data_IF_410225449302
#
_entry.id   IF_410225449302
#
_cell.length_a   1.000
_cell.length_b   1.000
_cell.length_c   1.000
_cell.angle_alpha   90.00
_cell.angle_beta   90.00
_cell.angle_gamma   90.00
#
_symmetry.space_group_name_H-M   'P 1'
#
loop_
_entity.id
_entity.type
_entity.pdbx_description
1 polymer ?
#
# COMPACT_ATOMS: atom_id res chain seq x y z
N UNK A 1 -6.33 19.74 7.57
CA UNK A 1 -5.72 19.48 6.26
C UNK A 1 -4.80 18.55 5.42
N UNK A 2 -5.08 17.21 6.21
CA UNK A 2 -4.48 16.14 5.78
C UNK A 2 -4.71 15.09 4.63
N UNK A 3 -6.09 15.71 3.55
CA UNK A 3 -6.44 15.02 2.46
C UNK A 3 -5.34 15.11 1.51
N UNK A 4 -4.62 16.22 1.50
CA UNK A 4 -3.24 15.82 0.27
C UNK A 4 -2.15 14.80 0.54
N UNK A 5 -1.82 14.27 1.72
CA UNK A 5 -1.12 13.86 2.64
C UNK A 5 -1.15 12.19 2.06
N UNK A 6 -2.87 11.72 2.48
CA UNK A 6 -3.36 10.57 2.32
C UNK A 6 -3.69 10.50 0.63
N UNK A 7 -3.46 11.22 -0.26
CA UNK A 7 -3.79 11.40 -1.79
C UNK A 7 -2.40 10.89 -1.79
N UNK A 8 -1.33 11.24 -1.44
CA UNK A 8 0.12 11.11 -1.98
C UNK A 8 0.56 10.17 -1.49
N UNK A 9 0.36 9.33 -0.53
CA UNK A 9 0.75 7.71 0.11
C UNK A 9 -0.01 6.56 -0.66
N UNK A 10 -1.46 7.21 -1.15
CA UNK A 10 -2.19 6.25 -1.99
C UNK A 10 -1.33 5.63 -2.98
N UNK A 11 -0.79 7.08 -4.04
CA UNK A 11 -0.96 7.01 -5.11
C UNK A 11 0.87 6.31 -5.11
N UNK A 12 2.01 6.50 -3.67
CA UNK A 12 2.68 5.57 -3.99
C UNK A 12 2.46 3.85 -3.49
N UNK A 13 1.68 4.01 -2.54
CA UNK A 13 1.20 2.54 -2.56
C UNK A 13 0.60 1.78 -3.70
N UNK A 14 0.03 2.28 -4.57
CA UNK A 14 -0.89 1.99 -5.92
C UNK A 14 0.66 1.69 -7.01
N UNK A 15 1.60 2.47 -7.06
CA UNK A 15 2.30 2.44 -7.83
C UNK A 15 3.35 0.95 -7.40
N UNK A 16 3.26 1.23 -6.55
CA UNK A 16 3.94 -0.11 -5.44
C UNK A 16 3.80 -1.33 -5.85
N UNK A 17 2.36 -1.31 -6.06
CA UNK A 17 1.34 -2.91 -6.20
C UNK A 17 1.57 -3.28 -7.86
N UNK A 18 1.16 -2.10 -9.00
CA UNK A 18 1.41 -1.97 -9.76
C UNK A 18 2.84 -2.78 -10.67
N UNK A 19 3.59 -2.37 -10.00
CA UNK A 19 5.19 -2.61 -10.08
C UNK A 19 5.38 -4.14 -9.95
N UNK A 20 5.00 -4.35 -8.55
CA UNK A 20 5.42 -5.72 -8.11
C UNK A 20 4.66 -6.63 -8.77
N UNK A 21 3.26 -6.52 -9.22
CA UNK A 21 2.29 -7.33 -9.69
C UNK A 21 2.32 -7.27 -11.25
N UNK A 22 3.21 -5.99 -12.10
CA UNK A 22 3.26 -6.29 -13.10
C UNK A 22 1.81 -6.05 -13.69
N UNK A 23 0.47 -5.24 -13.05
CA UNK A 23 -0.51 -5.26 -13.61
C UNK A 23 -0.65 -3.28 -13.83
N UNK A 24 -1.74 -3.38 -15.41
CA UNK A 24 -1.80 -2.11 -15.99
C UNK A 24 -2.11 -0.96 -14.66
N UNK A 25 -3.59 -1.65 -13.95
CA UNK A 25 -4.14 -0.49 -13.10
C UNK A 25 -4.73 -1.13 -11.58
N UNK A 26 -4.55 -0.59 -10.72
CA UNK A 26 -5.30 -0.64 -9.54
C UNK A 26 -6.69 0.37 -8.48
N UNK A 27 -7.59 -0.20 -8.66
CA UNK A 27 -8.22 0.90 -7.83
C UNK A 27 -8.65 1.01 -6.51
N UNK A 28 -8.71 2.02 -5.46
CA UNK A 28 -8.12 2.39 -4.29
C UNK A 28 -8.54 1.20 -3.33
N UNK A 29 -10.25 0.54 -3.83
CA UNK A 29 -10.48 -0.31 -3.10
C UNK A 29 -10.42 -1.72 -3.35
N UNK A 30 -9.56 -2.22 -4.54
CA UNK A 30 -9.24 -2.93 -4.82
C UNK A 30 -8.64 -3.99 -4.10
N UNK A 31 -8.51 -5.21 -3.50
CA UNK A 31 -7.68 -5.53 -2.75
C UNK A 31 -6.51 -6.55 -3.53
N UNK A 32 -5.37 -6.51 -2.93
CA UNK A 32 -4.02 -6.86 -3.29
C UNK A 32 -4.19 -8.21 -4.00
N UNK A 33 -4.84 -8.90 -3.24
CA UNK A 33 -5.03 -10.65 -3.05
C UNK A 33 -5.96 -11.15 -4.32
N UNK A 34 -7.19 -10.34 -4.53
CA UNK A 34 -7.99 -10.23 -6.10
C UNK A 34 -7.10 -10.39 -6.90
N UNK A 35 -6.31 -9.14 -7.16
CA UNK A 35 -5.76 -8.23 -7.96
C UNK A 35 -4.54 -9.95 -8.57
N UNK A 36 -4.59 -10.86 -8.00
CA UNK A 36 -3.04 -11.82 -8.09
C UNK A 36 -1.95 -11.43 -6.81
N UNK A 37 -2.21 -10.55 -6.15
CA UNK A 37 -1.18 -10.52 -4.95
C UNK A 37 -1.12 -11.50 -3.78
N UNK A 38 -0.25 -12.07 -3.65
CA UNK A 38 0.33 -13.54 -2.39
C UNK A 38 1.34 -12.80 -1.53
N UNK A 39 1.28 -13.30 -0.23
CA UNK A 39 2.43 -13.07 0.65
C UNK A 39 3.46 -13.00 0.63
N UNK A 40 4.16 -13.53 -0.58
CA UNK A 40 5.88 -13.16 -1.45
C UNK A 40 5.31 -11.53 -1.93
N UNK A 41 4.70 -11.33 -2.53
CA UNK A 41 4.71 -10.13 -3.44
C UNK A 41 4.38 -9.15 -2.36
N UNK A 42 3.86 -9.04 -1.22
CA UNK A 42 3.13 -8.47 -0.26
C UNK A 42 4.17 -7.96 0.56
N UNK A 43 5.26 -8.90 0.90
CA UNK A 43 6.45 -8.15 1.46
C UNK A 43 7.50 -7.47 0.63
N UNK A 44 7.54 -8.06 -0.82
CA UNK A 44 8.13 -6.72 -1.66
C UNK A 44 7.73 -5.54 -1.58
N UNK A 45 5.78 -5.51 -2.03
CA UNK A 45 5.53 -4.09 -1.96
C UNK A 45 5.09 -3.46 -0.74
N UNK A 46 5.79 -4.16 0.32
CA UNK A 46 5.66 -3.36 1.76
C UNK A 46 7.22 -2.88 1.76
N UNK A 47 8.19 -3.35 1.89
CA UNK A 47 9.48 -3.23 1.36
C UNK A 47 9.85 -1.71 0.36
N UNK A 48 8.96 -1.80 -0.54
CA UNK A 48 9.22 -0.61 -1.53
C UNK A 48 8.20 0.72 -1.35
N UNK A 49 7.39 0.18 -0.27
CA UNK A 49 6.36 1.36 0.08
C UNK A 49 7.45 1.72 1.15
N UNK A 50 8.36 1.16 1.74
CA UNK A 50 8.84 1.33 3.40
C UNK A 50 10.20 2.21 2.58
N UNK A 51 10.84 1.96 2.01
CA UNK A 51 12.03 2.75 0.78
C UNK A 51 10.96 4.14 0.47
N UNK A 52 10.09 4.04 -0.33
CA UNK A 52 9.58 5.41 -0.61
C UNK A 52 8.95 6.58 0.38
N UNK A 53 8.55 6.22 1.54
CA UNK A 53 8.03 6.32 2.63
C UNK A 53 8.44 6.93 3.80
N UNK A 54 9.81 6.09 4.14
CA UNK A 54 10.68 6.38 5.46
C UNK A 54 9.79 5.25 6.37
N UNK A 55 8.63 4.65 6.47
CA UNK A 55 7.77 4.36 7.15
C UNK A 55 7.17 2.86 7.31
N UNK A 56 7.69 2.01 8.12
CA UNK A 56 7.24 0.96 7.95
C UNK A 56 5.86 0.16 8.60
N UNK A 57 5.50 -0.62 7.34
CA UNK A 57 3.82 -1.00 7.68
C UNK A 57 3.90 -2.23 7.93
N UNK A 58 3.50 -3.07 9.49
CA UNK A 58 3.45 -4.29 9.45
C UNK A 58 3.04 -4.84 8.86
N UNK A 59 3.47 -6.15 8.20
CA UNK A 59 2.85 -7.10 7.84
C UNK A 59 1.05 -7.50 8.03
N UNK A 60 0.96 -7.53 9.30
CA UNK A 60 -0.16 -7.66 9.98
C UNK A 60 -1.14 -6.95 9.85
N UNK A 61 -0.83 -5.60 9.77
CA UNK A 61 -2.36 -4.04 9.43
C UNK A 61 -2.23 -4.51 7.34
N UNK A 62 -0.99 -4.76 6.89
CA UNK A 62 -1.37 -4.95 5.37
C UNK A 62 -2.53 -6.05 5.12
N UNK A 63 -2.13 -7.06 5.96
CA UNK A 63 -3.01 -7.96 5.59
C UNK A 63 -4.65 -7.98 6.42
N UNK A 64 -4.53 -7.20 6.84
CA UNK A 64 -5.99 -6.81 7.59
C UNK A 64 -7.10 -6.07 6.15
N UNK A 65 -6.18 -5.16 5.63
CA UNK A 65 -6.60 -4.24 4.42
C UNK A 65 -6.04 -4.25 3.71
N UNK A 66 -5.83 -5.01 2.40
CA UNK A 66 -4.78 -5.34 1.79
C UNK A 66 -5.12 -4.18 0.50
N UNK A 67 -5.95 -3.02 0.49
CA UNK A 67 -6.48 -2.20 -0.07
C UNK A 67 -5.45 -0.81 -0.19
N UNK A 68 -5.63 0.05 -1.51
CA UNK A 68 -4.58 1.17 -1.36
C UNK A 68 -5.00 2.02 -0.79
N UNK A 69 -6.07 2.44 -0.36
CA UNK A 69 -7.19 3.45 0.43
C UNK A 69 -6.55 3.06 1.82
N UNK A 70 -6.66 1.43 2.70
CA UNK A 70 -6.51 1.65 4.10
C UNK A 70 -4.97 0.97 4.40
N UNK A 71 -4.10 1.25 3.23
CA UNK A 71 -2.88 1.27 3.43
C UNK A 71 -1.75 2.53 3.53
N UNK A 72 -2.79 3.52 2.62
CA UNK A 72 -2.58 5.07 2.64
C UNK A 72 -3.37 5.73 4.09
N UNK A 73 -4.24 5.39 4.62
CA UNK A 73 -4.47 5.77 5.97
C UNK A 73 -3.73 5.27 7.10
N UNK A 74 -2.95 3.70 7.21
CA UNK A 74 -1.98 3.39 7.89
C UNK A 74 -0.85 4.37 7.83
N UNK A 75 -0.46 4.60 6.45
CA UNK A 75 1.01 5.73 6.29
C UNK A 75 0.27 7.01 6.73
N UNK A 76 -0.79 7.53 6.81
CA UNK A 76 -1.12 8.78 7.61
C UNK A 76 -1.51 8.74 8.77
N UNK A 77 -1.70 7.57 9.27
CA UNK A 77 -2.81 7.55 10.86
C UNK A 77 -1.38 6.57 12.06
N UNK A 78 -0.27 6.25 11.27
CA UNK A 78 0.68 6.24 12.37
C UNK A 78 1.19 7.47 13.04
N UNK A 79 0.20 7.18 14.31
CA UNK A 79 0.67 8.29 15.59
C UNK A 79 2.20 7.52 16.11
N UNK A 80 2.95 8.42 15.91
CA UNK A 80 4.06 8.61 16.66
C UNK A 80 4.08 7.70 18.23
#
# INVERSE_FOLDING_TARGET
MNTTTVNQARDIVKKSIIDVLEIEEINNNDDFFNVGGCSLTALDVIEKINEQTGKKIPLREFLSDPTPDALAEILCDMKQ
#
